data_IF_463869711790
#
_entry.id   IF_463869711790
#
_cell.length_a   1.000
_cell.length_b   1.000
_cell.length_c   1.000
_cell.angle_alpha   90.00
_cell.angle_beta   90.00
_cell.angle_gamma   90.00
#
_symmetry.space_group_name_H-M   'P 1'
#
loop_
_entity.id
_entity.type
_entity.pdbx_description
1 polymer ?
#
# COMPACT_ATOMS: atom_id res chain seq x y z
N UNK A 1 -48.37 26.85 -27.85
CA UNK A 1 -48.89 28.08 -27.55
C UNK A 1 -47.72 29.26 -27.60
N UNK A 2 -48.24 29.96 -28.45
CA UNK A 2 -47.39 31.22 -29.08
C UNK A 2 -46.27 30.51 -29.77
N UNK A 3 -46.17 31.19 -30.94
CA UNK A 3 -47.07 31.92 -31.97
C UNK A 3 -45.50 33.04 -32.92
N UNK A 4 -45.82 33.73 -33.96
CA UNK A 4 -44.93 34.13 -34.67
C UNK A 4 -43.79 33.87 -35.73
N UNK A 5 -43.68 33.84 -36.69
CA UNK A 5 -44.35 34.59 -38.11
C UNK A 5 -43.56 34.51 -39.39
N UNK A 6 -43.91 34.03 -40.66
CA UNK A 6 -43.04 34.11 -41.72
C UNK A 6 -43.58 35.28 -42.72
N UNK A 7 -43.04 36.29 -43.47
CA UNK A 7 -43.66 36.75 -45.13
C UNK A 7 -42.48 36.46 -45.98
N UNK A 8 -42.61 36.39 -47.15
CA UNK A 8 -43.62 36.21 -48.17
C UNK A 8 -43.26 36.25 -49.38
N UNK A 9 -43.42 35.54 -50.26
CA UNK A 9 -43.10 36.11 -51.62
C UNK A 9 -44.43 36.59 -52.90
N UNK A 10 -43.88 38.14 -53.10
CA UNK A 10 -44.42 38.65 -54.26
C UNK A 10 -43.78 38.54 -55.47
N UNK A 11 -44.55 38.09 -56.50
CA UNK A 11 -45.39 38.49 -57.33
C UNK A 11 -44.71 40.18 -58.28
N UNK A 12 -44.65 39.67 -59.50
CA UNK A 12 -44.92 40.39 -60.46
C UNK A 12 -44.31 40.26 -61.86
N UNK A 13 -45.46 39.90 -62.78
CA UNK A 13 -45.21 40.47 -63.85
C UNK A 13 -44.69 39.89 -65.10
N UNK A 14 -45.36 39.37 -66.29
CA UNK A 14 -45.74 38.74 -67.31
C UNK A 14 -45.74 40.49 -67.75
N UNK A 15 -44.64 40.28 -69.25
CA UNK A 15 -45.31 40.45 -70.62
C UNK A 15 -44.52 39.75 -71.64
N UNK A 16 -44.60 39.10 -72.58
CA UNK A 16 -44.74 39.00 -74.25
C UNK A 16 -46.05 39.43 -74.87
N UNK A 17 -45.66 39.16 -75.99
CA UNK A 17 -45.13 40.05 -76.94
C UNK A 17 -45.89 41.05 -78.03
N UNK A 18 -45.29 40.97 -79.43
CA UNK A 18 -45.96 41.43 -80.57
C UNK A 18 -45.57 41.15 -81.38
N UNK A 19 -45.34 40.63 -82.98
CA UNK A 19 -44.52 40.79 -84.12
C UNK A 19 -45.87 41.52 -84.93
N UNK A 20 -45.46 42.77 -85.39
CA UNK A 20 -46.21 43.48 -86.76
C UNK A 20 -45.85 43.56 -88.20
N UNK A 21 -46.21 42.80 -88.53
CA UNK A 21 -46.38 42.83 -90.57
C UNK A 21 -46.24 43.90 -91.65
N UNK A 22 -45.69 44.06 -92.06
CA UNK A 22 -46.02 44.91 -93.84
C UNK A 22 -46.90 46.15 -93.90
N UNK A 23 -46.43 46.48 -94.92
CA UNK A 23 -46.92 47.73 -96.00
C UNK A 23 -45.85 48.84 -96.79
N UNK A 24 -45.73 48.28 -98.10
CA UNK A 24 -46.62 48.64 -99.31
C UNK A 24 -45.72 49.53 -100.28
N UNK A 25 -45.56 49.71 -100.81
CA UNK A 25 -45.11 51.05 -101.85
C UNK A 25 -46.37 51.71 -102.77
N UNK A 26 -45.47 53.08 -102.77
CA UNK A 26 -46.20 53.90 -104.06
C UNK A 26 -45.21 54.67 -104.95
N UNK A 27 -45.19 54.83 -106.18
CA UNK A 27 -44.89 55.79 -106.88
C UNK A 27 -45.84 57.13 -107.20
N UNK A 28 -44.95 58.17 -108.27
CA UNK A 28 -45.68 59.33 -108.64
C UNK A 28 -45.33 59.39 -109.77
N UNK A 29 -45.30 58.95 -111.23
CA UNK A 29 -46.00 59.95 -112.36
C UNK A 29 -45.46 61.56 -112.58
N UNK A 30 -44.63 61.35 -113.88
CA UNK A 30 -45.27 61.64 -115.06
C UNK A 30 -46.05 63.00 -115.20
N UNK A 31 -45.63 63.62 -116.21
CA UNK A 31 -46.64 64.40 -116.59
C UNK A 31 -46.03 65.41 -117.98
N UNK A 32 -46.01 64.82 -119.06
CA UNK A 32 -46.13 65.90 -120.32
C UNK A 32 -46.67 66.48 -120.41
N UNK A 33 -47.15 67.46 -121.38
CA UNK A 33 -48.22 68.27 -121.99
C UNK A 33 -48.11 68.75 -123.70
N UNK A 34 -47.74 68.55 -124.25
CA UNK A 34 -47.52 69.02 -125.68
C UNK A 34 -48.69 69.92 -126.50
N UNK A 35 -48.82 71.04 -127.05
CA UNK A 35 -48.98 71.32 -128.23
C UNK A 35 -50.55 72.16 -128.16
N UNK A 36 -50.44 73.52 -128.77
CA UNK A 36 -51.37 74.53 -129.35
C UNK A 36 -50.87 74.63 -130.39
N UNK A 37 -51.31 74.29 -131.36
CA UNK A 37 -51.82 74.59 -132.90
C UNK A 37 -52.57 75.40 -133.33
N UNK A 38 -52.07 76.93 -133.93
CA UNK A 38 -52.97 77.82 -134.41
C UNK A 38 -53.59 77.49 -135.90
N UNK A 39 -55.38 77.26 -135.99
CA UNK A 39 -55.30 77.20 -136.73
C UNK A 39 -54.71 78.10 -138.47
N UNK A 40 -54.08 77.09 -139.11
CA UNK A 40 -53.45 77.27 -140.28
C UNK A 40 -54.35 77.47 -141.90
N UNK A 41 -54.20 78.74 -142.16
CA UNK A 41 -54.84 79.25 -143.27
C UNK A 41 -54.19 78.10 -144.16
N UNK A 42 -55.12 77.52 -145.30
CA UNK A 42 -55.31 76.12 -145.73
C UNK A 42 -54.21 76.16 -147.00
N UNK A 43 -53.80 77.32 -147.24
CA UNK A 43 -52.62 77.62 -148.65
C UNK A 43 -51.83 78.17 -148.66
N UNK A 44 -51.04 78.58 -147.13
CA UNK A 44 -50.20 79.26 -147.01
C UNK A 44 -50.10 80.71 -147.47
N UNK A 45 -49.44 81.82 -147.10
CA UNK A 45 -49.20 83.17 -147.24
C UNK A 45 -48.23 83.73 -148.09
N UNK A 46 -48.40 84.39 -149.11
CA UNK A 46 -47.36 85.35 -149.93
C UNK A 46 -46.11 85.47 -148.79
N UNK A 47 -44.84 84.93 -149.36
CA UNK A 47 -43.84 85.42 -148.55
C UNK A 47 -43.37 86.99 -149.04
N UNK A 48 -43.54 87.46 -149.62
CA UNK A 48 -43.52 89.09 -150.19
C UNK A 48 -44.77 89.58 -149.09
N UNK A 49 -46.11 89.89 -150.14
CA UNK A 49 -47.47 90.24 -149.31
C UNK A 49 -48.03 90.01 -148.21
N UNK A 50 -47.77 88.48 -147.96
CA UNK A 50 -48.16 88.26 -146.61
C UNK A 50 -49.80 87.65 -146.68
N UNK A 51 -49.88 87.84 -148.02
CA UNK A 51 -51.99 87.68 -148.56
C UNK A 51 -51.92 86.04 -148.53
N UNK A 52 -53.05 85.76 -148.27
CA UNK A 52 -53.38 84.22 -148.98
C UNK A 52 -52.98 84.36 -150.20
N UNK A 53 -52.49 82.73 -150.43
CA UNK A 53 -52.04 82.45 -151.57
C UNK A 53 -53.68 81.49 -152.26
N UNK A 54 -53.90 81.21 -153.70
CA UNK A 54 -54.71 80.73 -154.48
C UNK A 54 -54.43 79.08 -154.03
N UNK A 55 -55.52 78.56 -154.03
CA UNK A 55 -55.29 77.33 -154.05
C UNK A 55 -54.77 76.54 -154.64
N UNK A 56 -53.89 75.19 -154.56
CA UNK A 56 -52.66 74.95 -155.11
C UNK A 56 -53.46 73.60 -156.10
N UNK A 57 -52.78 73.68 -156.94
CA UNK A 57 -53.33 73.30 -158.80
C UNK A 57 -53.38 71.54 -157.86
N UNK A 58 -53.91 70.54 -158.47
CA UNK A 58 -53.73 69.79 -157.84
C UNK A 58 -52.49 68.62 -158.30
N UNK A 59 -51.33 69.44 -158.80
CA UNK A 59 -50.17 68.76 -158.90
C UNK A 59 -48.95 69.88 -159.60
N UNK A 60 -48.31 69.85 -158.17
CA UNK A 60 -47.14 71.02 -158.26
C UNK A 60 -47.62 71.45 -156.46
N UNK A 61 -45.32 71.78 -156.56
CA UNK A 61 -44.66 72.36 -155.24
C UNK A 61 -46.11 73.46 -154.72
N UNK A 62 -45.84 73.99 -153.45
CA UNK A 62 -46.67 74.84 -152.98
C UNK A 62 -46.42 76.21 -153.64
N UNK A 63 -47.16 76.80 -153.79
CA UNK A 63 -46.76 78.34 -154.12
C UNK A 63 -45.99 78.80 -153.59
N UNK A 64 -44.98 79.77 -153.54
CA UNK A 64 -44.73 81.03 -152.38
C UNK A 64 -45.04 82.32 -152.57
N UNK A 65 -45.62 82.60 -153.59
CA UNK A 65 -45.50 83.84 -154.18
C UNK A 65 -47.53 83.78 -154.93
N UNK A 66 -47.68 85.39 -155.30
CA UNK A 66 -48.88 85.37 -156.00
C UNK A 66 -48.03 85.39 -157.36
N UNK A 67 -48.72 84.96 -158.17
CA UNK A 67 -48.21 85.53 -160.02
C UNK A 67 -49.09 86.40 -160.57
N UNK A 68 -48.46 87.31 -161.09
CA UNK A 68 -49.07 88.18 -162.22
C UNK A 68 -50.69 88.14 -162.70
N UNK A 69 -51.38 89.04 -161.89
CA UNK A 69 -52.98 89.21 -162.19
C UNK A 69 -53.72 88.41 -160.57
N UNK A 70 -52.76 87.97 -159.52
CA UNK A 70 -52.94 87.50 -158.29
C UNK A 70 -52.89 88.04 -157.01
N UNK A 71 -51.60 88.75 -157.09
CA UNK A 71 -51.29 89.74 -155.61
C UNK A 71 -52.28 90.76 -155.54
N UNK A 72 -51.91 91.47 -154.54
CA UNK A 72 -52.73 92.22 -154.62
C UNK A 72 -52.35 93.62 -155.56
N UNK A 73 -53.42 94.44 -156.02
CA UNK A 73 -53.39 94.94 -157.10
C UNK A 73 -53.15 94.46 -158.64
N UNK A 74 -52.93 92.99 -158.85
CA UNK A 74 -52.63 92.38 -159.57
C UNK A 74 -50.97 92.22 -160.06
N UNK A 75 -50.25 92.61 -158.97
CA UNK A 75 -48.92 92.14 -159.41
C UNK A 75 -48.58 90.84 -158.68
N UNK A 76 -47.86 90.49 -159.89
CA UNK A 76 -46.50 89.53 -159.42
C UNK A 76 -46.01 89.51 -158.26
N UNK A 77 -46.00 89.14 -157.27
CA UNK A 77 -45.49 88.79 -156.13
C UNK A 77 -43.90 88.53 -155.74
N UNK A 78 -43.89 87.38 -156.23
CA UNK A 78 -42.46 86.38 -156.79
C UNK A 78 -41.55 87.86 -157.64
N UNK A 79 -42.33 88.05 -158.63
CA UNK A 79 -41.34 89.17 -159.29
C UNK A 79 -40.83 90.65 -158.40
N UNK A 80 -41.88 91.21 -157.65
CA UNK A 80 -41.57 91.90 -157.44
C UNK A 80 -40.74 92.06 -155.48
N UNK A 81 -40.77 90.76 -155.22
CA UNK A 81 -39.75 90.16 -154.47
C UNK A 81 -38.06 90.07 -154.99
N UNK A 82 -38.39 89.77 -156.02
CA UNK A 82 -36.74 89.73 -156.72
C UNK A 82 -36.39 90.76 -157.28
N UNK A 83 -37.23 92.05 -157.64
CA UNK A 83 -36.84 93.14 -158.02
C UNK A 83 -36.45 94.07 -155.98
N UNK A 84 -37.49 93.85 -155.63
CA UNK A 84 -36.82 93.71 -153.95
C UNK A 84 -35.58 93.62 -153.22
N UNK A 85 -34.89 92.38 -153.93
CA UNK A 85 -33.92 91.83 -153.39
C UNK A 85 -32.85 91.96 -154.54
N UNK A 86 -32.99 92.37 -155.75
CA UNK A 86 -32.02 93.04 -156.73
C UNK A 86 -32.00 94.61 -156.71
N UNK A 87 -32.42 95.32 -155.98
CA UNK A 87 -32.82 96.97 -155.34
C UNK A 87 -31.53 96.83 -154.67
N UNK A 88 -30.79 97.82 -154.63
CA UNK A 88 -29.56 98.36 -154.01
C UNK A 88 -30.12 98.39 -152.42
N UNK A 89 -31.18 98.51 -151.91
CA UNK A 89 -30.91 98.29 -151.00
C UNK A 89 -31.52 96.80 -150.30
N UNK A 90 -32.00 96.14 -150.86
CA UNK A 90 -32.62 94.52 -150.76
C UNK A 90 -30.98 93.83 -150.85
N UNK A 91 -30.12 94.06 -152.08
CA UNK A 91 -29.05 93.88 -151.92
C UNK A 91 -27.83 94.02 -150.37
N UNK A 92 -28.32 95.71 -150.17
CA UNK A 92 -26.96 96.17 -149.37
C UNK A 92 -28.35 95.59 -147.78
N UNK A 93 -28.88 94.74 -148.05
CA UNK A 93 -29.83 94.39 -146.66
C UNK A 93 -29.68 92.83 -146.23
N UNK A 94 -29.32 92.18 -147.09
CA UNK A 94 -29.51 90.26 -147.12
C UNK A 94 -27.66 90.43 -146.44
N UNK A 95 -26.44 91.30 -146.85
CA UNK A 95 -25.30 90.61 -146.19
C UNK A 95 -25.70 90.66 -144.27
N UNK A 96 -26.23 92.33 -144.21
CA UNK A 96 -26.35 92.57 -142.74
C UNK A 96 -27.48 91.27 -141.92
N UNK A 97 -28.96 91.24 -142.93
CA UNK A 97 -29.17 90.17 -142.14
C UNK A 97 -28.92 88.48 -142.23
N UNK A 98 -27.88 88.06 -143.30
CA UNK A 98 -27.56 87.06 -143.22
C UNK A 98 -26.45 86.58 -142.06
N UNK A 99 -25.84 87.59 -141.65
CA UNK A 99 -24.93 87.77 -140.64
C UNK A 99 -25.36 88.08 -139.61
N UNK A 100 -26.38 88.58 -139.13
CA UNK A 100 -26.99 88.35 -137.81
C UNK A 100 -28.00 87.19 -138.09
N UNK A 101 -28.32 86.30 -138.87
CA UNK A 101 -28.52 84.91 -138.69
C UNK A 101 -27.55 83.86 -138.33
N UNK A 102 -26.24 83.99 -138.94
CA UNK A 102 -24.93 83.50 -138.52
C UNK A 102 -24.65 83.77 -137.14
N UNK A 103 -24.37 84.64 -136.45
CA UNK A 103 -24.46 85.29 -135.28
C UNK A 103 -25.41 84.45 -134.34
N UNK A 104 -26.88 84.78 -134.58
CA UNK A 104 -27.53 83.93 -134.16
C UNK A 104 -28.01 82.53 -133.29
N UNK A 105 -27.31 81.78 -134.89
CA UNK A 105 -27.02 80.45 -134.70
C UNK A 105 -26.07 79.98 -133.92
N UNK A 106 -24.63 80.58 -134.17
CA UNK A 106 -23.25 80.67 -133.74
C UNK A 106 -23.97 80.82 -132.02
N UNK A 107 -24.18 81.52 -131.56
CA UNK A 107 -25.10 82.04 -130.46
C UNK A 107 -25.90 81.20 -129.68
N UNK A 108 -26.52 80.57 -130.85
CA UNK A 108 -27.51 79.40 -130.11
C UNK A 108 -26.82 78.19 -130.03
N UNK A 109 -25.83 78.02 -130.72
CA UNK A 109 -24.98 76.84 -131.00
C UNK A 109 -24.26 76.89 -129.27
N UNK A 110 -23.61 78.02 -129.31
CA UNK A 110 -23.17 78.37 -127.71
C UNK A 110 -23.53 77.97 -126.49
N UNK A 111 -25.12 78.47 -126.74
CA UNK A 111 -25.86 78.13 -125.12
C UNK A 111 -26.26 76.87 -125.44
N UNK A 112 -26.25 76.05 -126.86
CA UNK A 112 -26.85 74.89 -127.05
C UNK A 112 -25.35 73.57 -126.02
N UNK A 113 -24.10 74.31 -125.92
CA UNK A 113 -22.83 74.12 -125.64
C UNK A 113 -22.35 74.15 -124.47
N UNK A 114 -22.65 75.06 -124.17
CA UNK A 114 -22.73 75.71 -122.29
C UNK A 114 -23.98 75.42 -121.70
N UNK A 115 -24.95 75.02 -122.22
CA UNK A 115 -26.45 74.07 -121.77
C UNK A 115 -25.98 72.37 -121.44
N UNK A 116 -24.72 71.59 -122.29
CA UNK A 116 -24.27 70.69 -122.49
C UNK A 116 -23.21 70.51 -121.42
N UNK A 117 -22.63 71.62 -121.05
CA UNK A 117 -21.22 71.38 -119.94
C UNK A 117 -22.18 71.51 -118.68
N UNK A 118 -22.88 72.16 -118.86
CA UNK A 118 -23.37 72.33 -117.20
C UNK A 118 -24.67 71.14 -117.08
N UNK A 119 -25.02 70.46 -117.67
CA UNK A 119 -26.08 69.31 -117.94
C UNK A 119 -24.40 68.01 -117.42
N UNK A 120 -23.79 67.87 -118.49
CA UNK A 120 -22.42 67.06 -117.71
C UNK A 120 -21.83 67.22 -116.62
N UNK A 121 -21.77 68.45 -116.31
CA UNK A 121 -21.38 69.07 -114.31
C UNK A 121 -22.39 68.16 -113.33
N UNK A 122 -23.54 68.48 -113.55
CA UNK A 122 -24.85 67.97 -112.75
C UNK A 122 -24.83 66.57 -113.00
N UNK A 123 -24.36 66.13 -113.76
CA UNK A 123 -24.36 64.16 -113.91
C UNK A 123 -23.11 63.85 -113.42
N UNK A 124 -22.24 64.63 -113.22
CA UNK A 124 -20.74 64.38 -112.65
C UNK A 124 -21.31 64.40 -110.96
N UNK A 125 -21.84 66.07 -110.52
CA UNK A 125 -21.92 65.98 -109.42
C UNK A 125 -23.30 65.17 -108.35
N UNK A 126 -24.11 64.29 -109.47
CA UNK A 126 -25.21 63.32 -109.30
C UNK A 126 -24.37 61.93 -108.90
N UNK A 127 -23.67 62.17 -109.86
CA UNK A 127 -22.23 60.52 -109.66
C UNK A 127 -21.57 60.73 -108.42
N UNK A 128 -21.16 61.42 -108.30
CA UNK A 128 -20.09 62.14 -106.63
C UNK A 128 -21.07 61.89 -105.59
N UNK A 129 -21.93 62.70 -105.79
CA UNK A 129 -23.11 62.67 -104.47
C UNK A 129 -23.68 60.79 -104.37
N UNK A 130 -23.70 60.24 -105.30
CA UNK A 130 -24.31 58.82 -105.35
C UNK A 130 -23.17 58.35 -104.72
N UNK A 131 -22.01 58.55 -104.87
CA UNK A 131 -20.77 57.67 -104.70
C UNK A 131 -20.28 58.38 -102.93
N UNK A 132 -20.08 59.55 -102.58
CA UNK A 132 -20.34 59.59 -101.56
C UNK A 132 -21.59 58.67 -100.26
N UNK A 133 -22.45 58.86 -100.98
CA UNK A 133 -24.04 58.29 -99.95
C UNK A 133 -23.44 56.78 -99.48
N UNK A 134 -23.20 55.91 -100.97
CA UNK A 134 -22.50 54.29 -100.92
C UNK A 134 -21.09 54.42 -99.77
N UNK A 135 -20.23 55.26 -99.77
CA UNK A 135 -19.04 55.36 -99.25
C UNK A 135 -19.55 55.81 -97.68
N UNK A 136 -20.19 56.58 -97.47
CA UNK A 136 -21.11 57.10 -96.39
C UNK A 136 -21.66 55.82 -95.74
N UNK A 137 -22.80 54.88 -96.14
CA UNK A 137 -23.09 53.60 -95.85
C UNK A 137 -22.06 52.50 -95.75
N UNK A 138 -21.51 52.12 -96.66
CA UNK A 138 -20.42 51.27 -96.53
C UNK A 138 -19.49 51.64 -94.99
N UNK A 139 -18.83 52.83 -94.70
CA UNK A 139 -18.38 53.41 -93.34
C UNK A 139 -19.25 52.91 -92.22
N UNK A 140 -20.35 53.50 -92.18
CA UNK A 140 -21.54 53.38 -91.15
C UNK A 140 -22.24 51.67 -90.43
N UNK A 141 -22.12 50.98 -92.10
CA UNK A 141 -22.04 49.40 -91.89
C UNK A 141 -21.10 48.90 -91.08
N UNK A 142 -19.50 49.15 -91.73
CA UNK A 142 -18.17 49.01 -91.32
C UNK A 142 -17.85 49.29 -90.04
N UNK A 143 -18.77 50.04 -89.16
CA UNK A 143 -18.55 51.02 -88.16
C UNK A 143 -19.49 49.72 -86.60
N UNK A 144 -20.37 49.62 -87.59
CA UNK A 144 -21.59 48.82 -87.23
C UNK A 144 -20.94 47.63 -86.48
N UNK A 145 -20.22 47.21 -87.39
CA UNK A 145 -19.51 45.77 -87.32
C UNK A 145 -18.31 45.86 -86.67
N UNK A 146 -18.03 46.91 -86.64
CA UNK A 146 -16.98 46.78 -85.73
C UNK A 146 -17.25 47.19 -84.27
N UNK A 147 -18.04 47.96 -84.08
CA UNK A 147 -18.58 47.52 -82.54
C UNK A 147 -19.68 46.81 -82.33
N UNK A 148 -19.96 46.09 -83.25
CA UNK A 148 -20.37 44.78 -82.34
C UNK A 148 -19.49 43.54 -82.57
N UNK A 149 -18.38 43.84 -83.08
CA UNK A 149 -16.96 42.59 -82.61
C UNK A 149 -16.62 42.94 -81.51
N UNK A 150 -16.48 44.13 -81.40
CA UNK A 150 -15.90 44.69 -79.93
C UNK A 150 -16.77 44.48 -78.96
N UNK A 151 -18.49 44.70 -78.58
CA UNK A 151 -18.91 44.14 -77.90
C UNK A 151 -19.17 42.91 -77.89
N UNK A 152 -18.65 42.10 -78.23
CA UNK A 152 -18.60 40.67 -79.14
C UNK A 152 -17.25 40.02 -78.03
N UNK A 153 -16.15 40.75 -78.16
CA UNK A 153 -15.02 40.47 -77.54
C UNK A 153 -14.92 40.90 -76.37
N UNK A 154 -15.87 42.35 -75.75
CA UNK A 154 -15.63 42.57 -74.35
C UNK A 154 -16.73 41.67 -73.61
N UNK A 155 -17.49 40.88 -74.03
CA UNK A 155 -18.73 40.43 -73.46
C UNK A 155 -17.31 38.63 -73.21
N UNK A 156 -17.30 38.15 -74.20
CA UNK A 156 -16.29 37.10 -73.87
C UNK A 156 -15.13 37.36 -73.35
N UNK A 157 -14.82 38.39 -72.76
CA UNK A 157 -13.32 38.52 -71.89
C UNK A 157 -13.98 38.15 -70.85
N UNK A 158 -15.16 39.17 -70.81
CA UNK A 158 -15.58 39.42 -69.13
C UNK A 158 -16.37 37.96 -68.92
N UNK A 159 -17.15 36.79 -69.57
CA UNK A 159 -17.06 35.57 -69.11
C UNK A 159 -16.19 34.87 -69.19
N UNK A 160 -14.72 35.14 -69.63
CA UNK A 160 -13.69 34.72 -69.03
C UNK A 160 -13.18 35.12 -68.32
N UNK A 161 -13.25 35.67 -67.62
CA UNK A 161 -12.62 36.74 -66.16
C UNK A 161 -13.53 35.82 -65.20
N UNK A 162 -14.97 35.78 -65.33
CA UNK A 162 -15.76 35.37 -64.58
C UNK A 162 -15.70 33.76 -64.16
N UNK A 163 -15.08 33.42 -65.63
CA UNK A 163 -15.02 31.47 -65.37
C UNK A 163 -13.81 31.23 -64.81
N UNK A 164 -12.76 32.23 -64.70
CA UNK A 164 -11.86 32.40 -63.86
C UNK A 164 -11.44 32.13 -62.52
N UNK A 165 -12.32 33.51 -62.20
CA UNK A 165 -12.47 33.73 -60.89
C UNK A 165 -13.30 33.02 -60.25
N UNK A 166 -14.67 32.22 -60.86
CA UNK A 166 -15.34 30.64 -60.44
C UNK A 166 -14.45 29.55 -60.12
N UNK A 167 -13.22 29.61 -61.06
CA UNK A 167 -12.27 28.56 -61.19
C UNK A 167 -11.32 28.51 -59.78
N UNK A 168 -10.85 29.45 -59.69
CA UNK A 168 -10.60 29.83 -58.31
C UNK A 168 -10.90 30.13 -57.56
N UNK A 169 -12.03 30.54 -56.80
CA UNK A 169 -12.74 30.49 -55.71
C UNK A 169 -12.94 28.58 -55.50
N UNK A 170 -13.45 27.89 -56.61
CA UNK A 170 -13.48 26.40 -56.43
C UNK A 170 -12.19 25.75 -56.10
N UNK A 171 -11.44 26.21 -56.59
CA UNK A 171 -10.07 25.65 -56.04
C UNK A 171 -9.47 26.15 -54.32
N UNK A 172 -9.34 27.29 -54.34
CA UNK A 172 -9.99 27.48 -53.05
C UNK A 172 -10.49 27.06 -51.87
N UNK A 173 -11.93 26.65 -52.13
CA UNK A 173 -12.43 26.10 -51.12
C UNK A 173 -12.29 24.68 -50.98
N UNK A 174 -11.67 23.63 -52.28
CA UNK A 174 -11.01 22.62 -52.27
C UNK A 174 -9.96 22.17 -50.98
N UNK A 175 -9.50 23.42 -51.50
CA UNK A 175 -7.88 23.28 -50.43
C UNK A 175 -7.89 23.59 -49.12
N UNK A 176 -9.32 24.33 -48.85
CA UNK A 176 -9.52 24.54 -47.43
C UNK A 176 -10.47 23.35 -47.07
N UNK A 177 -11.33 22.90 -47.53
CA UNK A 177 -11.38 21.52 -47.08
C UNK A 177 -10.57 20.33 -47.13
N UNK A 178 -9.85 19.96 -47.72
CA UNK A 178 -8.50 19.29 -47.76
C UNK A 178 -7.49 19.73 -46.66
N UNK A 179 -8.05 21.18 -46.42
CA UNK A 179 -6.94 21.51 -44.80
C UNK A 179 -7.49 21.08 -43.90
N UNK A 180 -8.85 21.08 -43.77
CA UNK A 180 -9.43 21.13 -42.64
C UNK A 180 -9.93 19.10 -42.45
N UNK A 181 -9.84 18.66 -43.51
CA UNK A 181 -10.04 17.30 -43.65
C UNK A 181 -8.67 16.51 -42.93
N UNK A 182 -7.49 17.11 -43.28
CA UNK A 182 -6.07 16.85 -43.13
C UNK A 182 -6.15 16.92 -41.13
N UNK A 183 -6.58 18.36 -40.89
CA UNK A 183 -6.40 19.14 -39.35
C UNK A 183 -7.42 17.70 -38.39
N UNK A 184 -8.58 17.40 -39.11
CA UNK A 184 -9.35 16.31 -38.44
C UNK A 184 -8.98 15.01 -38.28
N UNK A 185 -8.12 14.77 -39.20
CA UNK A 185 -7.43 13.52 -39.69
C UNK A 185 -6.32 13.17 -38.04
N UNK A 186 -5.64 14.23 -38.16
CA UNK A 186 -4.86 14.86 -36.67
C UNK A 186 -4.84 14.46 -35.61
N UNK A 187 -6.29 15.66 -34.78
CA UNK A 187 -6.83 15.52 -34.15
C UNK A 187 -7.74 13.71 -33.69
N UNK A 188 -7.78 13.41 -35.35
CA UNK A 188 -8.51 11.87 -34.76
C UNK A 188 -6.63 11.11 -34.40
N UNK A 189 -5.56 10.72 -35.04
CA UNK A 189 -4.82 10.03 -34.58
C UNK A 189 -4.69 10.78 -33.45
N UNK A 190 -4.38 12.09 -32.60
CA UNK A 190 -4.10 12.34 -31.48
C UNK A 190 -5.20 11.62 -30.39
N UNK A 191 -6.11 11.89 -30.66
CA UNK A 191 -7.19 10.99 -29.89
C UNK A 191 -7.21 9.92 -29.64
N UNK A 192 -6.54 8.77 -30.73
CA UNK A 192 -6.14 7.40 -30.74
C UNK A 192 -5.16 7.22 -29.86
N UNK A 193 -4.25 7.82 -29.70
CA UNK A 193 -2.94 7.96 -29.29
C UNK A 193 -3.29 8.29 -27.57
N UNK A 194 -4.05 9.13 -27.60
CA UNK A 194 -4.44 9.54 -26.05
C UNK A 194 -5.92 7.91 -25.42
N UNK A 195 -5.94 7.41 -26.25
CA UNK A 195 -7.00 6.74 -25.89
C UNK A 195 -5.71 5.58 -25.77
N UNK A 196 -4.62 4.88 -26.60
CA UNK A 196 -3.71 3.80 -26.26
C UNK A 196 -3.25 4.11 -24.87
N UNK A 197 -2.61 5.23 -24.78
CA UNK A 197 -1.96 5.87 -23.41
C UNK A 197 -3.16 5.74 -22.28
N UNK A 198 -4.00 5.94 -22.47
CA UNK A 198 -5.07 5.59 -21.27
C UNK A 198 -5.29 4.21 -20.81
N UNK A 199 -5.39 3.27 -22.20
CA UNK A 199 -5.31 1.55 -22.08
C UNK A 199 -3.94 1.07 -21.59
N UNK A 200 -2.98 1.94 -21.73
CA UNK A 200 -1.91 1.73 -21.06
C UNK A 200 -1.29 1.88 -20.10
N UNK A 201 -2.54 3.00 -19.42
CA UNK A 201 -2.46 3.40 -18.30
C UNK A 201 -2.96 2.36 -17.11
N UNK A 202 -4.29 2.19 -18.02
CA UNK A 202 -5.21 1.10 -17.06
C UNK A 202 -4.67 -0.53 -16.82
N UNK A 203 -3.79 -0.73 -18.13
CA UNK A 203 -3.23 -2.15 -17.80
C UNK A 203 -2.47 -1.95 -16.93
N UNK A 204 -1.19 -0.89 -16.78
CA UNK A 204 -0.41 -0.96 -15.61
C UNK A 204 -0.83 -0.90 -14.23
N UNK A 205 -2.33 -0.15 -14.01
CA UNK A 205 -2.87 -0.48 -12.86
C UNK A 205 -3.65 -1.33 -12.44
N UNK A 206 -3.82 -2.09 -13.51
CA UNK A 206 -4.69 -3.43 -13.25
C UNK A 206 -3.46 -4.63 -12.56
N UNK A 207 -2.47 -4.17 -13.38
CA UNK A 207 -0.87 -5.13 -12.83
C UNK A 207 -0.62 -5.03 -11.60
N UNK A 208 -0.91 -3.40 -11.19
CA UNK A 208 -0.42 -3.17 -10.02
C UNK A 208 -1.41 -4.20 -8.89
N UNK A 209 -2.96 -3.62 -8.97
CA UNK A 209 -3.97 -4.29 -8.21
C UNK A 209 -3.46 -6.05 -7.83
N UNK A 210 -3.02 -6.35 -9.41
CA UNK A 210 -2.70 -8.25 -9.27
C UNK A 210 -1.49 -8.53 -8.58
N UNK A 211 -0.65 -7.61 -8.19
CA UNK A 211 0.39 -7.55 -8.00
C UNK A 211 0.08 -7.56 -6.30
N UNK A 212 -0.15 -6.37 -5.58
CA UNK A 212 -0.87 -5.87 -4.55
C UNK A 212 -2.07 -7.18 -3.77
N UNK A 213 -2.91 -7.36 -5.04
CA UNK A 213 -3.58 -8.68 -4.46
C UNK A 213 -2.79 -10.09 -3.97
N UNK A 214 -1.83 -10.20 -4.77
CA UNK A 214 -0.91 -11.80 -4.60
C UNK A 214 -0.45 -11.20 -3.44
N UNK A 215 0.17 -10.34 -3.79
CA UNK A 215 1.22 -9.89 -1.63
C UNK A 215 0.07 -10.00 -1.10
N UNK A 216 -0.46 -9.69 -0.73
CA UNK A 216 -1.64 -9.42 0.24
C UNK A 216 -2.09 -10.68 0.89
N UNK A 217 -2.70 -11.39 -0.34
CA UNK A 217 -2.82 -13.15 -0.06
C UNK A 217 -1.16 -13.68 0.41
N UNK A 218 -0.14 -14.03 0.07
CA UNK A 218 0.82 -14.26 0.79
C UNK A 218 1.11 -13.80 1.73
N UNK A 219 0.79 -12.60 2.56
CA UNK A 219 1.04 -11.86 3.80
C UNK A 219 0.00 -12.74 4.68
N UNK A 220 -1.18 -12.85 3.95
CA UNK A 220 -2.34 -13.30 4.63
C UNK A 220 -1.97 -14.92 5.41
N UNK A 221 -1.65 -15.79 3.61
CA UNK A 221 -1.20 -17.29 4.41
C UNK A 221 -0.01 -16.80 5.28
N UNK A 222 1.42 -16.41 5.01
CA UNK A 222 2.18 -16.19 6.06
C UNK A 222 1.71 -15.92 7.55
N UNK A 223 0.48 -14.83 8.03
CA UNK A 223 0.04 -14.47 8.99
C UNK A 223 -0.69 -16.20 9.50
N UNK A 224 -1.48 -16.77 8.47
CA UNK A 224 -2.01 -17.94 9.08
C UNK A 224 -1.17 -18.58 9.22
N UNK A 225 0.27 -19.09 8.50
CA UNK A 225 1.13 -20.24 9.01
C UNK A 225 1.62 -19.71 10.54
N UNK A 226 2.23 -18.68 10.66
CA UNK A 226 3.01 -17.86 12.36
C UNK A 226 1.77 -18.15 12.78
N UNK A 227 0.23 -17.76 13.05
CA UNK A 227 -0.57 -17.88 13.72
C UNK A 227 -0.93 -19.71 14.05
N UNK A 228 -0.44 -20.27 13.06
CA UNK A 228 -0.77 -22.13 13.32
C UNK A 228 0.66 -22.13 13.84
N UNK A 229 1.97 -21.90 13.98
CA UNK A 229 3.22 -22.18 14.43
C UNK A 229 2.71 -21.68 15.87
N UNK A 230 1.96 -20.47 16.17
CA UNK A 230 1.85 -19.88 17.58
C UNK A 230 1.08 -20.78 17.76
N UNK A 231 -0.13 -20.99 17.60
CA UNK A 231 -0.57 -22.45 18.41
C UNK A 231 -0.16 -23.38 18.52
N UNK A 232 0.84 -23.75 17.58
CA UNK A 232 1.12 -25.11 18.46
C UNK A 232 2.39 -25.03 19.18
N UNK A 233 3.13 -24.11 19.00
CA UNK A 233 3.98 -23.52 20.18
C UNK A 233 3.09 -23.36 22.23
N UNK A 234 2.20 -22.59 21.76
CA UNK A 234 0.93 -22.63 23.13
C UNK A 234 0.71 -23.57 23.58
N UNK A 235 -0.15 -24.77 22.45
CA UNK A 235 -0.68 -26.32 23.03
C UNK A 235 0.85 -26.78 23.54
N UNK A 236 2.19 -26.75 22.96
CA UNK A 236 3.15 -27.55 23.26
C UNK A 236 3.25 -27.00 24.89
N UNK A 237 3.22 -25.74 24.92
CA UNK A 237 4.15 -25.02 25.84
C UNK A 237 2.48 -25.46 26.98
N UNK A 238 1.41 -25.35 26.95
CA UNK A 238 1.04 -25.97 27.66
C UNK A 238 0.49 -27.87 28.14
N UNK A 239 0.58 -28.11 27.21
CA UNK A 239 1.35 -29.66 27.36
C UNK A 239 2.82 -30.06 28.03
N UNK A 240 3.39 -29.42 28.64
CA UNK A 240 4.86 -28.81 29.41
C UNK A 240 4.35 -28.39 30.86
N UNK A 241 3.48 -27.32 30.65
CA UNK A 241 3.13 -26.88 32.06
C UNK A 241 2.26 -28.21 32.47
N UNK A 242 0.58 -28.67 32.09
CA UNK A 242 0.35 -29.48 32.56
C UNK A 242 1.28 -30.87 32.90
N UNK A 243 2.33 -31.72 32.09
CA UNK A 243 3.39 -32.15 32.82
C UNK A 243 4.09 -31.93 33.98
N UNK A 244 4.32 -30.30 33.79
CA UNK A 244 5.50 -30.01 35.12
C UNK A 244 4.27 -29.74 36.70
N UNK A 245 2.86 -29.60 36.02
CA UNK A 245 1.92 -29.51 37.17
C UNK A 245 1.59 -30.89 37.71
N UNK A 246 1.91 -31.94 37.11
CA UNK A 246 1.24 -33.26 37.46
C UNK A 246 2.67 -33.78 38.33
N UNK A 247 3.80 -33.36 37.35
CA UNK A 247 4.94 -34.01 38.71
C UNK A 247 5.11 -33.06 40.06
N UNK A 248 5.29 -31.60 39.54
CA UNK A 248 4.39 -30.90 41.12
C UNK A 248 3.86 -31.60 42.20
N UNK A 249 2.55 -32.25 41.32
CA UNK A 249 1.73 -32.87 42.18
C UNK A 249 2.07 -33.68 42.82
N UNK A 250 2.87 -35.05 42.23
CA UNK A 250 3.49 -36.17 42.50
C UNK A 250 4.93 -35.99 43.44
N UNK A 251 5.40 -34.72 43.42
CA UNK A 251 6.44 -34.32 44.48
C UNK A 251 5.76 -34.00 46.07
N UNK A 252 4.65 -33.53 45.67
CA UNK A 252 3.79 -32.73 46.83
C UNK A 252 3.77 -34.09 47.38
N UNK A 253 3.11 -34.79 46.84
CA UNK A 253 2.62 -36.28 47.37
C UNK A 253 3.61 -37.04 48.25
N UNK A 254 4.90 -36.38 47.23
CA UNK A 254 6.09 -37.63 48.27
C UNK A 254 6.44 -36.63 49.44
N UNK A 255 6.52 -35.62 49.17
CA UNK A 255 6.96 -34.59 50.10
C UNK A 255 5.96 -34.97 51.44
N UNK A 256 4.79 -34.83 51.51
CA UNK A 256 3.62 -35.44 52.15
C UNK A 256 3.56 -36.88 53.12
N UNK A 257 4.24 -37.42 52.00
CA UNK A 257 4.36 -38.95 52.64
C UNK A 257 6.01 -38.60 52.98
N UNK A 258 6.93 -38.34 52.73
CA UNK A 258 8.23 -37.86 53.72
C UNK A 258 8.21 -37.09 54.86
N UNK A 259 7.22 -36.42 55.27
CA UNK A 259 6.88 -35.53 56.09
C UNK A 259 5.93 -36.72 57.68
N UNK A 260 5.08 -37.39 56.68
CA UNK A 260 4.32 -38.50 57.53
C UNK A 260 5.61 -39.34 58.22
N UNK A 261 6.32 -39.55 57.39
CA UNK A 261 7.07 -41.16 57.69
C UNK A 261 8.21 -39.85 58.79
N UNK A 262 8.62 -38.79 58.52
CA UNK A 262 9.45 -37.92 59.23
C UNK A 262 8.49 -37.97 60.73
N UNK A 263 7.22 -37.41 61.05
CA UNK A 263 6.30 -37.33 61.64
C UNK A 263 6.26 -38.76 62.97
N UNK A 264 5.89 -39.57 62.01
CA UNK A 264 6.28 -41.25 62.11
C UNK A 264 7.48 -41.64 63.20
N UNK A 265 8.72 -41.20 62.28
CA UNK A 265 9.79 -41.01 63.07
C UNK A 265 9.86 -40.89 64.10
N UNK A 266 9.92 -39.30 63.96
CA UNK A 266 10.00 -38.28 65.34
C UNK A 266 8.81 -38.90 66.78
N UNK A 267 7.90 -39.60 65.90
CA UNK A 267 7.18 -40.25 67.56
C UNK A 267 7.52 -41.38 68.20
N UNK A 268 8.51 -42.37 66.93
CA UNK A 268 9.06 -43.54 67.56
C UNK A 268 10.44 -43.18 68.36
N UNK A 269 11.05 -41.69 67.94
CA UNK A 269 12.09 -41.26 68.58
C UNK A 269 11.75 -40.92 70.23
N UNK A 270 10.71 -40.38 70.29
CA UNK A 270 9.85 -39.92 71.42
C UNK A 270 9.45 -41.22 72.46
N UNK A 271 9.16 -41.75 71.51
CA UNK A 271 8.91 -43.05 72.24
C UNK A 271 9.70 -43.94 73.46
N UNK A 272 10.96 -44.23 71.93
CA UNK A 272 12.30 -44.78 72.63
C UNK A 272 12.93 -44.07 73.82
N UNK A 273 12.84 -42.44 73.49
CA UNK A 273 13.51 -41.70 74.62
C UNK A 273 12.66 -41.58 75.82
N UNK A 274 11.30 -42.02 75.81
CA UNK A 274 10.37 -42.61 76.92
C UNK A 274 11.10 -43.07 77.80
N UNK A 275 11.09 -44.54 76.75
CA UNK A 275 11.57 -45.99 77.26
C UNK A 275 13.09 -45.83 77.97
N UNK A 276 14.05 -45.62 77.81
CA UNK A 276 15.18 -45.33 77.59
C UNK A 276 15.17 -44.38 79.34
N UNK A 277 14.41 -43.04 79.55
CA UNK A 277 13.48 -42.23 80.42
C UNK A 277 13.52 -43.10 81.55
N UNK A 278 12.46 -44.06 81.24
CA UNK A 278 12.13 -45.51 82.47
C UNK A 278 12.89 -46.58 82.88
N UNK A 279 13.86 -46.82 81.69
CA UNK A 279 14.90 -47.49 81.84
C UNK A 279 15.65 -47.21 82.90
N UNK A 280 16.56 -46.15 82.65
CA UNK A 280 17.46 -44.80 83.38
C UNK A 280 16.46 -45.39 84.61
N UNK A 281 15.15 -44.51 85.11
CA UNK A 281 14.62 -44.75 86.28
C UNK A 281 15.03 -45.55 87.18
N UNK A 282 14.09 -47.27 86.13
CA UNK A 282 14.69 -48.39 86.60
C UNK A 282 16.20 -48.73 87.14
N UNK A 283 17.50 -48.36 86.15
CA UNK A 283 18.69 -48.83 86.50
C UNK A 283 19.21 -47.43 87.88
N UNK A 284 18.59 -46.42 88.20
CA UNK A 284 18.38 -45.99 89.58
C UNK A 284 18.23 -46.15 90.86
N UNK A 285 17.04 -46.98 90.66
CA UNK A 285 16.11 -47.20 91.73
C UNK A 285 16.89 -48.60 91.40
N UNK A 286 17.21 -49.64 90.56
CA UNK A 286 18.07 -50.90 91.08
C UNK A 286 19.46 -50.48 91.64
N UNK A 287 19.94 -49.63 91.18
CA UNK A 287 21.56 -49.07 91.51
C UNK A 287 21.31 -48.81 93.43
N UNK A 288 20.02 -48.23 93.44
CA UNK A 288 20.09 -47.47 95.09
C UNK A 288 19.39 -48.74 95.43
N UNK A 289 19.27 -49.65 95.22
CA UNK A 289 18.63 -50.82 95.96
C UNK A 289 20.15 -51.95 96.22
N UNK A 290 20.65 -51.81 95.23
CA UNK A 290 22.15 -52.75 95.36
C UNK A 290 23.11 -51.85 96.52
N UNK A 291 23.01 -50.10 96.33
CA UNK A 291 23.66 -49.71 97.33
C UNK A 291 23.24 -50.07 98.76
N UNK A 292 21.86 -49.93 98.63
CA UNK A 292 20.97 -50.34 100.29
C UNK A 292 21.64 -51.33 100.85
N UNK A 293 21.37 -52.55 99.59
CA UNK A 293 22.01 -54.16 99.99
C UNK A 293 23.42 -54.03 100.21
N UNK A 294 24.39 -53.37 99.59
CA UNK A 294 25.68 -53.43 99.93
C UNK A 294 25.90 -52.42 101.33
N UNK A 295 25.64 -51.63 101.39
CA UNK A 295 25.89 -51.06 102.78
C UNK A 295 25.07 -52.14 104.22
N UNK A 296 24.29 -52.41 104.05
CA UNK A 296 23.37 -53.67 104.41
C UNK A 296 24.27 -54.67 104.99
N UNK A 297 24.54 -55.12 104.08
CA UNK A 297 25.89 -56.26 103.94
C UNK A 297 26.94 -56.39 104.63
N UNK A 298 27.77 -54.42 104.77
CA UNK A 298 28.63 -54.27 104.99
C UNK A 298 28.57 -53.83 106.20
N UNK A 299 27.18 -53.48 106.84
CA UNK A 299 27.13 -53.19 108.93
C UNK A 299 27.09 -54.62 109.20
N UNK A 300 26.61 -55.90 108.77
CA UNK A 300 26.14 -56.76 109.07
C UNK A 300 27.76 -57.67 108.93
N UNK A 301 28.54 -57.23 108.17
CA UNK A 301 29.87 -57.24 108.55
C UNK A 301 30.80 -57.08 109.80
N UNK A 302 30.70 -55.58 109.85
CA UNK A 302 31.24 -55.35 110.64
C UNK A 302 30.39 -55.23 112.05
N UNK A 303 29.29 -55.61 112.12
CA UNK A 303 28.79 -56.03 113.33
C UNK A 303 29.35 -57.73 113.55
N UNK A 304 29.24 -58.22 112.61
CA UNK A 304 29.73 -59.66 112.65
C UNK A 304 31.20 -60.34 113.29
N UNK A 305 32.05 -58.76 112.84
CA UNK A 305 33.65 -58.83 113.09
C UNK A 305 33.45 -58.33 114.60
N UNK A 306 32.66 -57.63 115.24
CA UNK A 306 32.56 -56.60 116.31
C UNK A 306 31.85 -57.99 117.49
N UNK A 307 31.16 -58.71 117.31
CA UNK A 307 30.64 -60.32 118.39
C UNK A 307 31.75 -61.08 118.23
N UNK A 308 32.22 -61.14 116.93
CA UNK A 308 33.57 -61.96 117.31
C UNK A 308 34.43 -61.76 117.84
N UNK A 309 35.24 -60.15 117.92
CA UNK A 309 36.04 -59.57 119.02
C UNK A 309 35.53 -59.95 120.06
N UNK A 310 34.04 -59.41 120.63
CA UNK A 310 33.40 -59.59 121.54
C UNK A 310 33.17 -60.66 122.35
N UNK A 311 33.17 -62.04 121.57
CA UNK A 311 33.10 -63.46 121.96
C UNK A 311 34.52 -63.75 122.00
N UNK A 312 35.89 -62.91 121.42
CA UNK A 312 36.99 -63.76 121.91
C UNK A 312 37.52 -62.72 123.30
N UNK A 313 37.02 -62.19 123.23
CA UNK A 313 37.74 -60.97 124.49
C UNK A 313 36.71 -61.75 125.94
N UNK A 314 35.70 -61.67 125.69
CA UNK A 314 34.94 -62.91 126.95
C UNK A 314 35.37 -64.14 127.03
N UNK A 315 35.94 -65.05 125.62
CA UNK A 315 36.64 -66.41 126.22
C UNK A 315 37.96 -66.31 126.64
N UNK A 316 38.59 -64.53 126.21
CA UNK A 316 40.28 -65.15 127.15
C UNK A 316 40.35 -64.15 128.57
N UNK A 317 39.08 -63.87 129.06
CA UNK A 317 38.42 -63.37 129.96
C UNK A 317 38.04 -64.65 131.08
N UNK A 318 37.65 -65.38 130.41
CA UNK A 318 37.41 -66.82 131.33
C UNK A 318 37.79 -67.44 131.39
N UNK A 319 39.78 -67.86 130.15
CA UNK A 319 40.23 -68.57 130.37
C UNK A 319 41.62 -67.87 131.10
N UNK A 320 41.56 -66.55 131.44
CA UNK A 320 42.43 -65.70 132.88
C UNK A 320 41.72 -66.12 133.79
N UNK A 321 40.73 -66.23 134.22
CA UNK A 321 39.73 -66.81 134.82
C UNK A 321 39.91 -67.84 135.71
N UNK A 322 40.09 -69.02 135.07
CA UNK A 322 40.22 -70.55 135.34
C UNK A 322 41.56 -70.15 135.42
N UNK A 323 42.41 -70.22 134.84
CA UNK A 323 44.06 -69.78 135.13
C UNK A 323 44.10 -69.18 136.77
N UNK A 324 43.48 -67.94 136.82
CA UNK A 324 43.89 -67.32 138.29
C UNK A 324 43.20 -68.92 139.52
N UNK A 325 42.21 -69.32 138.77
CA UNK A 325 41.20 -70.79 140.11
C UNK A 325 42.06 -71.66 140.24
N UNK A 326 43.06 -71.87 139.19
CA UNK A 326 44.05 -73.35 139.29
C UNK A 326 45.29 -72.96 139.78
N UNK A 327 45.54 -71.77 139.70
CA UNK A 327 46.84 -71.53 140.80
C UNK A 327 46.48 -70.81 142.29
N UNK A 328 45.55 -70.47 142.17
CA UNK A 328 44.98 -70.36 143.79
C UNK A 328 44.80 -72.04 144.64
N UNK A 329 44.49 -72.42 143.77
CA UNK A 329 44.12 -74.01 144.13
C UNK A 329 45.29 -75.02 144.19
N UNK A 330 46.06 -74.66 143.75
CA UNK A 330 47.37 -75.28 143.70
C UNK A 330 48.29 -74.46 144.73
N UNK A 331 48.29 -73.33 145.49
CA UNK A 331 48.89 -72.73 146.14
C UNK A 331 48.34 -72.96 147.83
N UNK A 332 47.23 -73.41 148.16
CA UNK A 332 45.95 -74.04 148.87
C UNK A 332 46.59 -75.24 149.22
N UNK A 333 46.53 -76.06 148.11
CA UNK A 333 47.21 -77.24 148.33
C UNK A 333 48.45 -77.77 148.71
N UNK A 334 49.42 -76.65 148.16
CA UNK A 334 50.75 -76.63 148.82
C UNK A 334 51.08 -76.26 150.26
N UNK A 335 50.19 -74.82 150.52
CA UNK A 335 50.29 -74.83 152.09
C UNK A 335 49.64 -76.03 152.77
N UNK A 336 48.52 -76.56 152.70
CA UNK A 336 47.86 -77.96 153.29
C UNK A 336 48.99 -79.00 153.45
N UNK A 337 50.18 -79.26 152.36
CA UNK A 337 51.22 -80.15 152.47
C UNK A 337 51.94 -80.01 153.46
N UNK A 338 52.60 -78.40 153.40
CA UNK A 338 53.11 -77.94 154.14
C UNK A 338 53.20 -78.28 155.85
N UNK A 339 51.81 -77.83 156.00
CA UNK A 339 51.22 -77.79 157.38
C UNK A 339 51.17 -79.09 157.79
N UNK A 340 50.80 -80.39 157.06
CA UNK A 340 50.89 -81.99 157.52
C UNK A 340 51.60 -81.96 157.65
N UNK A 341 52.83 -81.73 156.81
CA UNK A 341 54.58 -82.42 157.12
C UNK A 341 55.09 -81.82 158.36
N UNK A 342 54.65 -80.60 158.75
CA UNK A 342 54.92 -79.69 159.76
C UNK A 342 54.34 -80.30 161.08
N UNK A 343 53.04 -81.04 160.46
CA UNK A 343 52.47 -81.61 162.08
C UNK A 343 53.23 -83.38 161.93
N UNK A 344 53.79 -83.58 161.08
CA UNK A 344 54.24 -85.10 161.27
C UNK A 344 55.51 -84.56 161.88
N UNK A 345 56.55 -83.77 161.85
CA UNK A 345 57.66 -83.41 162.81
C UNK A 345 57.15 -83.40 163.63
N UNK A 346 56.44 -82.47 164.00
CA UNK A 346 55.95 -82.20 165.67
C UNK A 346 55.36 -83.09 166.43
N UNK A 347 54.96 -84.42 165.46
CA UNK A 347 53.94 -85.13 166.16
C UNK A 347 55.75 -86.55 166.33
N UNK A 348 56.41 -86.79 165.40
CA UNK A 348 57.86 -87.78 165.25
C UNK A 348 58.48 -86.67 166.94
N UNK A 349 58.37 -85.41 166.84
CA UNK A 349 59.04 -85.05 167.97
C UNK A 349 59.04 -85.09 169.36
N UNK A 350 57.77 -85.47 169.44
CA UNK A 350 57.09 -85.27 170.62
C UNK A 350 56.87 -87.08 171.53
N UNK A 351 56.59 -88.22 170.24
CA UNK A 351 56.70 -89.12 170.40
C UNK A 351 58.89 -89.52 170.46
N UNK A 352 59.13 -89.01 170.66
CA UNK A 352 60.76 -88.91 170.24
C UNK A 352 61.11 -88.53 172.28
N UNK A 353 60.38 -87.48 172.58
CA UNK A 353 60.57 -86.68 173.72
C UNK A 353 60.02 -87.85 175.03
N UNK A 354 58.40 -88.26 174.67
CA UNK A 354 58.16 -89.04 175.47
C UNK A 354 58.88 -90.80 175.50
N UNK A 355 59.56 -90.91 174.64
CA UNK A 355 60.69 -92.21 174.53
C UNK A 355 61.52 -91.86 175.78
N UNK A 356 62.28 -91.00 175.32
CA UNK A 356 63.61 -90.47 176.64
C UNK A 356 62.85 -90.12 178.15
N UNK A 357 61.79 -89.79 178.10
CA UNK A 357 61.26 -89.68 179.27
C UNK A 357 60.91 -91.22 179.56
N UNK A 358 60.47 -92.12 179.30
CA UNK A 358 59.94 -93.22 180.03
C UNK A 358 61.32 -94.32 180.00
N UNK A 359 62.03 -93.33 179.07
CA UNK A 359 64.16 -94.56 179.15
C UNK A 359 64.23 -93.79 180.30
N UNK A 360 64.48 -92.04 180.52
CA UNK A 360 64.95 -91.85 182.27
C UNK A 360 63.77 -92.59 183.43
N UNK A 361 62.68 -92.83 183.28
CA UNK A 361 62.13 -93.30 184.38
C UNK A 361 62.63 -94.78 184.42
N UNK A 362 62.75 -95.71 183.82
CA UNK A 362 63.44 -97.18 183.87
C UNK A 362 64.38 -96.78 184.06
N UNK A 363 65.08 -96.07 184.17
CA UNK A 363 66.73 -96.26 184.55
C UNK A 363 66.52 -95.63 186.17
N UNK A 364 66.02 -94.62 186.69
CA UNK A 364 65.51 -94.26 187.61
C UNK A 364 65.16 -95.84 188.68
N UNK A 365 63.88 -96.16 187.49
CA UNK A 365 63.90 -97.35 188.45
C UNK A 365 64.36 -98.70 189.02
N UNK A 366 65.33 -98.76 187.88
CA UNK A 366 66.27 -99.72 187.58
C UNK A 366 67.32 -99.38 189.18
N UNK A 367 67.62 -98.44 188.87
CA UNK A 367 68.45 -97.92 189.82
C UNK A 367 68.26 -97.52 191.13
N UNK A 368 66.70 -97.44 191.27
CA UNK A 368 66.18 -97.73 192.91
C UNK A 368 66.43 -99.35 193.24
N UNK A 369 65.96 -100.06 192.39
CA UNK A 369 65.79 -101.32 192.76
C UNK A 369 67.47 -102.08 192.86
N UNK A 370 68.61 -101.48 192.15
CA UNK A 370 69.59 -101.47 192.71
C UNK A 370 70.24 -101.46 193.62
N UNK A 371 70.20 -100.04 194.15
CA UNK A 371 70.04 -99.36 196.00
C UNK A 371 69.24 -100.54 196.56
N UNK A 372 68.07 -100.79 196.68
CA UNK A 372 67.63 -101.64 197.55
C UNK A 372 68.09 -103.22 197.67
N UNK A 373 68.27 -103.82 196.21
CA UNK A 373 69.11 -105.12 196.49
C UNK A 373 70.43 -104.72 197.36
N UNK A 374 71.16 -103.78 197.09
CA UNK A 374 72.55 -103.37 197.55
C UNK A 374 72.38 -102.97 199.13
N UNK A 375 71.14 -102.73 199.32
CA UNK A 375 70.59 -102.63 200.89
C UNK A 375 70.32 -103.47 201.44
N UNK A 376 69.92 -104.54 201.12
CA UNK A 376 69.47 -106.06 201.32
C UNK A 376 70.35 -106.97 201.69
N UNK A 377 71.68 -106.48 200.39
CA UNK A 377 72.76 -107.29 200.83
C UNK A 377 73.67 -107.03 201.87
N UNK A 378 73.85 -106.22 202.02
CA UNK A 378 74.46 -105.43 203.86
C UNK A 378 73.75 -105.91 204.61
N UNK A 379 72.46 -105.70 204.76
CA UNK A 379 71.33 -106.23 205.86
C UNK A 379 71.79 -107.99 206.22
N UNK A 380 72.01 -108.78 205.07
CA UNK A 380 72.22 -110.10 205.05
C UNK A 380 73.51 -110.86 205.68
N UNK A 381 74.77 -109.74 205.46
CA UNK A 381 75.53 -110.41 205.76
C UNK A 381 76.37 -109.19 207.30
N UNK A 382 75.30 -108.44 207.59
CA UNK A 382 75.38 -108.23 208.91
C UNK A 382 74.69 -109.01 210.34
N UNK A 383 73.85 -109.52 209.76
CA UNK A 383 73.37 -111.08 209.96
C UNK A 383 74.30 -112.12 210.26
N UNK A 384 75.23 -112.23 209.71
CA UNK A 384 75.91 -113.96 209.08
C UNK A 384 77.57 -113.68 210.27
N UNK A 385 77.71 -112.31 210.63
CA UNK A 385 79.19 -112.33 210.87
C UNK A 385 78.75 -111.54 212.66
N UNK A 386 78.06 -112.07 213.10
CA UNK A 386 77.75 -111.72 215.03
C UNK A 386 78.01 -113.25 215.59
N UNK A 387 78.46 -113.02 216.51
CA UNK A 387 79.42 -114.19 217.33
C UNK A 387 78.22 -115.41 218.41
N UNK A 388 79.02 -116.11 218.93
CA UNK A 388 78.25 -116.91 220.11
C UNK A 388 77.18 -118.23 220.41
N UNK A 389 77.55 -118.95 220.72
CA UNK A 389 78.18 -119.71 221.92
C UNK A 389 77.10 -120.38 222.77
N UNK A 390 77.43 -121.72 222.94
CA UNK A 390 76.46 -122.64 223.77
C UNK A 390 75.75 -123.67 223.63
N UNK A 391 75.93 -124.96 223.41
CA UNK A 391 75.40 -125.81 224.78
C UNK A 391 74.32 -125.86 224.92
N UNK A 392 73.82 -127.39 225.32
CA UNK A 392 74.05 -128.93 225.25
C UNK A 392 73.21 -128.96 225.57
N UNK A 393 72.89 -130.75 225.02
CA UNK A 393 72.45 -132.30 226.04
C UNK A 393 70.93 -132.90 225.20
N UNK A 394 71.44 -134.29 225.46
CA UNK A 394 70.08 -135.21 225.81
C UNK A 394 70.40 -136.14 224.19
N UNK A 395 70.90 -136.85 224.52
CA UNK A 395 70.74 -138.51 224.03
C UNK A 395 70.13 -139.29 223.07
N UNK A 396 71.07 -139.92 222.35
CA UNK A 396 71.03 -140.72 221.27
C UNK A 396 72.34 -141.58 220.80
#
# INVERSE_FOLDING_TARGET
MADLEPPAPGADREVQPAPGTAGAPAPSSASGSPGEEAPAAPHGRCKHCRGPLPPRAATGRRREYHHSGEGPDGQDCREAARRARESAVGAAAEQPLQALITWADQEEEHRRSHAGLLRAAAARDDRLAADLADLRTAVLERNTELEAQTAQAQSAATEAITARQTAEAREQTALAAAAEARAAAERATERADDAAELARQAETAADAHRIARTKAEQETEAAIRTGKEARTERDAARARLSEVEQELASVRVQADALAGRLDDTVRELAAARHTLVEKEAAISELTGRLERAQQETEAVRDRAAEDVRAARDTAEKEVRRADAQRQSALDAAERTRGERDQARTDLAAAQAAHRAELQALERERDAARAAEAEQRERAVRAEQAAPTDGAADIVG
#
